data_IF_492974534685
#
_entry.id   IF_492974534685
#
_cell.length_a   1.000
_cell.length_b   1.000
_cell.length_c   1.000
_cell.angle_alpha   90.00
_cell.angle_beta   90.00
_cell.angle_gamma   90.00
#
_symmetry.space_group_name_H-M   'P 1'
#
loop_
_entity.id
_entity.type
_entity.pdbx_description
1 polymer ?
#
# COMPACT_ATOMS: atom_id res chain seq x y z
N UNK A 1 -13.54 -21.30 2.37
CA UNK A 1 -13.14 -19.81 1.34
C UNK A 1 -12.32 -18.73 2.18
N UNK A 2 -12.17 -18.32 3.51
CA UNK A 2 -11.97 -17.68 4.38
C UNK A 2 -10.74 -17.87 4.96
N UNK A 3 -10.49 -19.64 4.56
CA UNK A 3 -9.09 -19.65 5.85
C UNK A 3 -8.72 -19.76 4.81
N UNK A 4 -8.45 -20.14 3.30
CA UNK A 4 -7.59 -20.31 2.25
C UNK A 4 -7.06 -18.53 2.00
N UNK A 5 -8.13 -17.50 1.77
CA UNK A 5 -7.77 -16.32 1.45
C UNK A 5 -6.42 -15.76 2.76
N UNK A 6 -6.90 -15.91 3.74
CA UNK A 6 -5.74 -15.70 5.03
C UNK A 6 -4.32 -16.56 5.05
N UNK A 7 -4.02 -17.77 4.76
CA UNK A 7 -3.28 -18.61 4.51
C UNK A 7 -2.62 -17.89 3.00
N UNK A 8 -3.22 -17.58 2.10
CA UNK A 8 -2.83 -17.31 1.09
C UNK A 8 -1.92 -15.36 1.60
N UNK A 9 -2.25 -15.06 2.38
CA UNK A 9 -2.68 -13.38 2.48
C UNK A 9 -0.69 -13.89 3.51
N UNK A 10 -1.04 -15.12 4.20
CA UNK A 10 -0.15 -15.09 5.47
C UNK A 10 1.48 -15.75 4.42
N UNK A 11 1.78 -16.23 3.75
CA UNK A 11 2.94 -16.76 2.20
C UNK A 11 4.10 -15.01 2.58
N UNK A 12 5.09 -15.45 2.75
CA UNK A 12 6.30 -14.75 2.68
C UNK A 12 6.38 -14.33 1.11
N UNK A 13 6.55 -13.14 0.76
CA UNK A 13 6.85 -12.87 -0.90
C UNK A 13 8.48 -13.06 -1.02
N UNK A 14 8.65 -13.28 -2.04
CA UNK A 14 9.87 -13.02 -2.43
C UNK A 14 10.90 -11.82 -2.09
N UNK A 15 10.01 -10.67 -1.78
CA UNK A 15 10.68 -9.26 -1.23
C UNK A 15 10.91 -9.70 0.41
N UNK A 16 9.98 -10.05 0.71
CA UNK A 16 10.02 -10.24 2.39
C UNK A 16 11.06 -11.52 3.02
N UNK A 17 11.03 -12.43 1.93
CA UNK A 17 12.01 -13.16 1.81
C UNK A 17 13.89 -12.87 1.96
N UNK A 18 13.94 -11.75 1.02
CA UNK A 18 15.29 -11.08 1.04
C UNK A 18 15.25 -10.47 2.20
N UNK A 19 14.32 -9.90 2.30
CA UNK A 19 14.56 -8.97 3.78
C UNK A 19 14.83 -9.62 5.38
N UNK A 20 14.51 -10.66 5.40
CA UNK A 20 14.39 -11.64 6.23
C UNK A 20 15.98 -12.65 6.33
N UNK A 21 16.46 -12.59 4.96
CA UNK A 21 17.89 -13.14 4.75
C UNK A 21 18.89 -12.08 5.14
N UNK A 22 18.41 -10.71 5.29
CA UNK A 22 19.49 -9.70 5.64
C UNK A 22 19.57 -8.67 4.90
N UNK A 23 19.00 -8.59 4.06
CA UNK A 23 18.56 -7.66 2.52
C UNK A 23 17.91 -6.39 3.35
N UNK A 24 17.98 -6.15 4.77
CA UNK A 24 16.43 -4.97 5.38
C UNK A 24 16.61 -3.94 4.90
N UNK A 25 16.85 -3.10 2.97
CA UNK A 25 16.58 -1.87 2.62
C UNK A 25 15.86 -2.52 1.57
N UNK A 26 14.79 -1.94 1.20
CA UNK A 26 13.62 -1.75 0.41
C UNK A 26 13.96 -1.57 -1.10
N UNK A 27 14.21 -2.91 -2.13
CA UNK A 27 14.26 -2.88 -3.03
C UNK A 27 13.72 -2.00 -4.16
N UNK A 28 14.18 -0.34 -4.01
CA UNK A 28 13.51 0.77 -4.80
C UNK A 28 12.72 0.71 -5.93
N UNK A 29 13.70 -0.49 -7.34
CA UNK A 29 13.45 -0.69 -8.19
C UNK A 29 12.04 -1.26 -8.81
N UNK A 30 11.54 -1.79 -7.42
CA UNK A 30 10.28 -2.39 -7.84
C UNK A 30 8.72 -1.23 -7.30
N UNK A 31 9.58 0.03 -7.05
CA UNK A 31 8.74 1.14 -6.48
C UNK A 31 8.44 1.78 -7.34
N UNK A 32 9.65 2.50 -7.75
CA UNK A 32 10.28 3.54 -8.74
C UNK A 32 11.35 3.98 -9.64
N UNK A 33 11.25 4.41 -10.29
CA UNK A 33 13.13 4.74 -11.23
C UNK A 33 13.63 6.30 -10.81
N UNK A 34 12.58 6.72 -10.15
CA UNK A 34 13.08 8.16 -9.74
C UNK A 34 14.32 8.53 -8.83
N UNK A 35 14.80 9.47 -8.75
CA UNK A 35 15.60 9.97 -7.90
C UNK A 35 14.99 10.33 -6.44
N UNK A 36 13.67 10.95 -6.57
CA UNK A 36 12.83 11.41 -5.24
C UNK A 36 11.99 10.51 -5.01
N UNK A 37 11.95 9.75 -4.26
CA UNK A 37 11.65 8.42 -3.59
C UNK A 37 9.69 8.45 -3.79
N UNK A 38 9.00 8.77 -5.06
CA UNK A 38 8.02 9.04 -5.52
C UNK A 38 7.33 7.23 -5.96
N UNK A 39 6.76 6.67 -5.28
CA UNK A 39 6.02 5.33 -6.05
C UNK A 39 5.20 5.58 -6.55
N UNK A 40 5.78 4.71 -7.99
CA UNK A 40 4.93 4.96 -9.11
C UNK A 40 4.06 4.06 -9.10
N UNK A 41 2.90 4.49 -9.93
CA UNK A 41 1.80 3.63 -10.00
C UNK A 41 2.11 3.13 -11.73
N UNK A 42 2.49 3.58 -12.23
CA UNK A 42 2.97 2.49 -13.71
C UNK A 42 4.00 1.29 -13.50
N UNK A 43 4.51 1.28 -12.12
CA UNK A 43 5.27 -0.05 -11.81
C UNK A 43 4.09 -0.47 -11.26
N UNK A 44 3.26 -0.34 -10.53
CA UNK A 44 2.47 -1.35 -9.63
C UNK A 44 1.30 -2.01 -10.40
N UNK A 45 0.55 -0.74 -11.25
CA UNK A 45 -0.64 -1.07 -11.81
C UNK A 45 -0.21 -1.93 -13.49
N UNK A 46 -0.94 -2.47 -13.88
CA UNK A 46 -1.49 -3.14 -15.14
C UNK A 46 -1.67 -1.91 -16.01
N UNK A 47 -1.01 -1.89 -17.46
CA UNK A 47 -1.43 -0.76 -18.22
C UNK A 47 -3.44 -0.08 -18.46
N UNK A 48 -4.46 -1.34 -17.86
CA UNK A 48 -5.56 -1.33 -18.11
C UNK A 48 -6.12 -1.48 -16.54
N UNK A 49 -6.02 -1.49 -15.22
CA UNK A 49 -5.91 -1.64 -14.38
C UNK A 49 -5.67 -0.49 -13.61
N UNK A 50 -6.57 -0.10 -13.29
CA UNK A 50 -7.62 0.80 -12.68
C UNK A 50 -7.56 1.33 -10.90
N UNK A 51 -7.72 0.02 -10.45
CA UNK A 51 -7.34 -0.57 -8.90
C UNK A 51 -6.33 -1.71 -8.92
N UNK A 52 -5.21 -1.82 -8.25
CA UNK A 52 -4.57 -2.61 -7.99
C UNK A 52 -4.79 -2.86 -6.67
N UNK A 53 -4.66 -4.34 -5.92
CA UNK A 53 -5.13 -4.77 -4.63
C UNK A 53 -3.20 -5.44 -4.31
N UNK A 54 -2.46 -5.18 -3.73
CA UNK A 54 -1.51 -5.80 -2.89
C UNK A 54 -0.95 -5.75 -1.37
N UNK A 55 -0.77 -6.99 -0.49
CA UNK A 55 0.02 -7.31 0.73
C UNK A 55 0.99 -5.83 0.29
N UNK A 56 0.69 -5.34 1.69
CA UNK A 56 1.78 -4.31 2.28
C UNK A 56 3.26 -5.54 2.88
N UNK A 57 4.40 -5.00 2.54
CA UNK A 57 5.40 -5.25 2.78
C UNK A 57 6.06 -5.67 3.94
N UNK A 58 6.16 -6.88 4.69
CA UNK A 58 6.77 -6.73 6.11
C UNK A 58 7.81 -6.87 6.34
N UNK A 59 8.15 -7.22 7.84
CA UNK A 59 9.96 -7.03 8.09
C UNK A 59 10.72 -5.97 8.06
N UNK A 60 10.47 -5.30 7.31
CA UNK A 60 11.09 -3.70 7.30
C UNK A 60 10.37 -2.33 7.35
N UNK A 61 11.12 -1.31 7.88
CA UNK A 61 10.46 0.05 7.66
C UNK A 61 10.55 0.35 5.87
N UNK A 62 9.39 1.19 5.43
CA UNK A 62 9.09 2.07 4.54
C UNK A 62 9.76 3.07 4.72
N UNK A 63 10.74 3.77 4.15
CA UNK A 63 11.35 4.82 4.28
C UNK A 63 10.30 5.88 3.88
N UNK A 64 10.41 7.54 4.43
CA UNK A 64 9.49 8.49 4.21
C UNK A 64 9.58 8.93 2.61
N UNK A 65 8.75 8.69 1.82
CA UNK A 65 7.79 8.45 0.66
C UNK A 65 6.58 8.94 0.26
N UNK A 66 6.43 9.76 -0.96
CA UNK A 66 4.98 10.09 -1.49
C UNK A 66 4.84 8.80 -2.78
N UNK A 67 3.53 9.27 -2.96
CA UNK A 67 2.93 8.55 -3.99
C UNK A 67 2.36 9.23 -5.22
N UNK A 68 2.03 8.55 -6.57
CA UNK A 68 1.43 9.25 -8.04
C UNK A 68 0.21 8.83 -7.77
N UNK A 69 -0.38 8.29 -6.90
CA UNK A 69 -1.64 7.38 -6.91
C UNK A 69 -2.33 7.62 -5.31
N UNK A 70 -3.57 6.99 -5.53
CA UNK A 70 -4.27 7.31 -3.91
C UNK A 70 -4.11 6.24 -3.38
N UNK A 71 -3.64 5.79 -1.89
CA UNK A 71 -3.25 4.49 -1.19
C UNK A 71 -4.33 4.40 -0.28
N UNK A 72 -4.90 2.86 -0.61
CA UNK A 72 -5.42 2.98 0.52
C UNK A 72 -4.32 1.89 1.80
N UNK A 73 -4.49 2.03 2.67
CA UNK A 73 -3.97 0.88 3.80
C UNK A 73 -5.48 0.08 4.70
N UNK A 74 -5.75 -1.37 4.70
CA UNK A 74 -6.29 -1.76 5.53
C UNK A 74 -5.59 -2.95 6.25
N UNK A 75 -6.00 -2.96 7.86
CA UNK A 75 -4.84 -3.85 8.57
C UNK A 75 -6.37 -5.12 8.43
N UNK A 76 -6.09 -5.85 7.37
CA UNK A 76 -6.66 -6.85 7.55
C UNK A 76 -6.63 -7.74 9.05
N UNK A 77 -5.09 -7.77 9.27
CA UNK A 77 -4.81 -8.39 10.43
C UNK A 77 -3.51 -8.00 11.47
N UNK A 78 -3.55 -7.76 12.61
CA UNK A 78 -2.61 -7.21 13.60
C UNK A 78 -2.82 -5.39 13.66
N UNK A 79 -1.45 -4.56 12.96
CA UNK A 79 -1.68 -3.49 13.22
C UNK A 79 -0.86 -2.52 11.95
N UNK A 80 -0.90 -1.25 12.02
CA UNK A 80 0.38 -0.10 11.18
C UNK A 80 0.09 0.69 12.08
N UNK A 81 1.77 0.94 11.66
CA UNK A 81 2.24 1.94 12.34
C UNK A 81 2.56 2.56 11.45
N UNK A 82 1.84 4.33 11.29
CA UNK A 82 2.68 5.45 9.99
C UNK A 82 2.96 6.39 10.68
N UNK A 83 3.84 7.29 10.70
CA UNK A 83 3.78 8.86 10.54
C UNK A 83 3.66 9.28 9.12
N UNK A 84 2.86 10.18 9.44
CA UNK A 84 2.20 11.14 7.79
C UNK A 84 2.60 12.86 8.92
N UNK A 85 2.91 13.61 7.99
CA UNK A 85 3.66 14.95 8.71
C UNK A 85 4.64 14.52 9.68
N UNK A 86 3.78 14.95 10.85
CA UNK A 86 4.65 14.77 12.19
C UNK A 86 3.84 14.00 13.08
N UNK A 87 2.58 13.32 12.53
CA UNK A 87 1.57 12.20 13.18
C UNK A 87 1.59 11.40 13.14
N UNK A 88 1.85 10.50 14.47
CA UNK A 88 1.88 8.72 14.10
C UNK A 88 0.59 8.36 14.56
N UNK A 89 0.32 7.83 13.34
CA UNK A 89 -1.46 7.25 13.26
C UNK A 89 -0.61 5.40 13.49
N UNK A 90 -1.59 4.98 14.49
CA UNK A 90 -1.43 3.63 15.02
C UNK A 90 -2.92 2.83 14.57
N UNK A 91 -3.33 2.12 13.48
CA UNK A 91 -4.14 1.74 12.59
C UNK A 91 -3.99 0.17 13.55
N UNK A 92 -5.51 -0.08 13.94
CA UNK A 92 -5.33 -1.44 14.11
C UNK A 92 -6.25 -2.27 13.38
N UNK A 93 -6.54 -3.70 13.73
CA UNK A 93 -7.64 -4.81 12.69
C UNK A 93 -8.87 -4.19 12.70
N UNK A 94 -9.11 -3.75 11.48
CA UNK A 94 -10.18 -3.79 10.69
C UNK A 94 -10.32 -2.21 10.80
N UNK A 95 -9.29 -1.61 10.95
CA UNK A 95 -9.49 -0.27 10.72
C UNK A 95 -8.29 0.08 9.16
N UNK A 96 -8.61 1.45 8.54
CA UNK A 96 -8.09 1.95 7.11
C UNK A 96 -8.35 3.30 7.01
N UNK A 97 -6.90 3.99 6.28
CA UNK A 97 -6.63 5.16 5.93
C UNK A 97 -6.70 5.03 4.85
N UNK A 98 -7.17 6.25 4.14
CA UNK A 98 -7.00 6.91 2.63
C UNK A 98 -5.82 8.17 2.80
N UNK A 99 -5.11 7.81 1.98
CA UNK A 99 -3.86 8.82 1.77
C UNK A 99 -4.39 8.98 -0.14
N UNK A 100 -3.81 10.65 0.13
CA UNK A 100 -4.11 11.17 -1.57
C UNK A 100 -2.53 11.70 -1.67
N UNK A 101 -2.04 11.75 -3.22
CA UNK A 101 -0.82 11.87 -3.75
C UNK A 101 0.44 13.09 -3.17
N UNK A 102 -0.38 13.69 -2.20
CA UNK A 102 0.55 14.69 -2.04
C UNK A 102 0.93 14.34 -0.39
N UNK A 103 0.83 13.43 -0.10
CA UNK A 103 1.06 13.46 1.29
C UNK A 103 2.19 12.51 1.65
N UNK A 104 3.14 12.80 2.06
CA UNK A 104 4.26 12.39 2.92
C UNK A 104 4.39 11.21 4.13
N UNK A 105 4.50 10.48 3.57
CA UNK A 105 5.01 9.09 4.97
C UNK A 105 5.49 8.25 5.19
N UNK A 106 5.59 7.54 6.37
CA UNK A 106 6.76 6.75 6.59
C UNK A 106 6.16 5.66 7.34
N UNK A 107 6.49 4.14 7.02
CA UNK A 107 5.83 3.06 7.97
C UNK A 107 6.38 2.56 8.58
N UNK A 108 6.57 1.95 10.12
CA UNK A 108 7.38 1.44 10.70
C UNK A 108 7.48 -0.61 10.12
N UNK A 109 8.70 -1.17 10.67
CA UNK A 109 8.35 -2.43 10.51
C UNK A 109 7.43 -3.46 10.84
N UNK A 110 6.45 -3.67 9.77
CA UNK A 110 5.45 -4.49 10.35
C UNK A 110 5.96 -6.05 10.67
N UNK A 111 5.25 -6.82 11.76
CA UNK A 111 5.78 -8.19 12.14
C UNK A 111 4.79 -9.42 11.16
N UNK A 112 5.32 -10.68 11.30
CA UNK A 112 4.67 -11.72 10.55
C UNK A 112 3.36 -11.42 10.61
N UNK A 113 2.83 -11.48 11.79
CA UNK A 113 0.99 -11.45 12.03
C UNK A 113 0.41 -9.94 11.37
N UNK A 114 1.03 -8.95 11.15
CA UNK A 114 0.75 -7.61 10.59
C UNK A 114 0.09 -7.95 8.95
N UNK A 115 -1.04 -8.08 9.13
CA UNK A 115 -1.25 -8.11 7.75
C UNK A 115 -1.90 -6.86 6.94
N UNK A 116 -1.83 -6.11 6.08
CA UNK A 116 -1.97 -4.83 5.44
C UNK A 116 -2.13 -5.24 3.66
N UNK A 117 -3.23 -5.03 3.57
CA UNK A 117 -3.80 -4.74 2.58
C UNK A 117 -3.46 -3.04 2.08
N UNK A 118 -2.99 -2.83 0.67
CA UNK A 118 -2.81 -2.10 -0.33
C UNK A 118 -3.94 -1.88 -1.10
N UNK A 119 -4.45 -0.86 -1.46
CA UNK A 119 -5.26 -0.34 -2.70
C UNK A 119 -4.51 0.63 -3.13
N UNK A 120 -3.96 0.62 -4.48
CA UNK A 120 -3.26 1.70 -5.48
C UNK A 120 -4.32 1.95 -6.42
N UNK A 121 -4.91 3.18 -6.04
CA UNK A 121 -6.19 3.75 -6.84
C UNK A 121 -5.31 4.64 -7.73
N UNK A 122 -6.06 4.58 -9.22
CA UNK A 122 -5.32 5.26 -10.21
C UNK A 122 -6.22 6.19 -10.06
N UNK A 123 -5.95 8.32 -10.29
CA UNK A 123 -6.65 9.42 -10.17
C UNK A 123 -8.04 8.69 -11.10
N UNK A 124 -7.54 8.24 -12.39
CA UNK A 124 -8.80 8.17 -13.74
C UNK A 124 -9.90 6.96 -12.96
N UNK A 125 -9.70 6.36 -11.90
CA UNK A 125 -10.92 5.66 -11.07
C UNK A 125 -11.84 6.56 -10.83
N UNK A 126 -11.84 7.56 -10.03
CA UNK A 126 -11.87 8.41 -9.06
C UNK A 126 -12.92 9.50 -10.42
N UNK A 127 -12.63 9.74 -11.23
CA UNK A 127 -13.10 10.67 -12.11
C UNK A 127 -13.84 9.91 -12.74
N UNK A 128 -14.05 8.86 -13.34
CA UNK A 128 -14.44 7.57 -13.86
C UNK A 128 -16.48 7.46 -13.08
N UNK A 129 -15.76 7.49 -11.51
CA UNK A 129 -16.95 7.35 -10.28
C UNK A 129 -18.19 8.45 -10.41
N UNK A 130 -17.08 9.72 -10.53
CA UNK A 130 -17.81 11.06 -10.62
C UNK A 130 -18.50 10.88 -11.71
N UNK A 131 -18.02 10.36 -13.02
CA UNK A 131 -19.12 10.61 -14.05
C UNK A 131 -20.31 9.72 -13.90
N UNK A 132 -19.83 8.29 -13.85
CA UNK A 132 -21.27 7.78 -13.79
C UNK A 132 -22.16 8.32 -12.67
N UNK A 133 -21.74 8.59 -11.66
CA UNK A 133 -22.45 9.62 -10.76
C UNK A 133 -23.17 10.75 -10.93
N UNK A 134 -22.54 11.59 -11.92
CA UNK A 134 -23.55 12.33 -12.32
C UNK A 134 -24.68 11.95 -13.44
N UNK A 135 -24.41 10.95 -14.09
CA UNK A 135 -25.03 10.51 -15.30
C UNK A 135 -26.40 9.81 -14.39
N UNK A 136 -26.26 9.16 -13.40
CA UNK A 136 -27.45 8.68 -12.34
C UNK A 136 -28.19 9.25 -11.89
N UNK A 137 -27.85 10.73 -11.31
CA UNK A 137 -28.67 11.80 -10.72
C UNK A 137 -29.22 12.76 -11.63
N UNK A 138 -28.99 12.95 -12.87
CA UNK A 138 -29.98 13.50 -14.17
C UNK A 138 -30.68 12.48 -14.70
#
# INVERSE_FOLDING_TARGET
MRQYIHDKLREITEEEKNILEGNYIIDKSIYTDNSQFIIDSNKLLNIDELIHIRKHTRFTQFPKHKHNYIEFNYVYRGKLVQTIDEYKINLKQGELIFLNQHVIHEIEASNEEDIIINFIINQSFLIILYLCWKMIIQ
#
